data_IF_028867489633
#
_entry.id   IF_028867489633
#
_cell.length_a   1.000
_cell.length_b   1.000
_cell.length_c   1.000
_cell.angle_alpha   90.00
_cell.angle_beta   90.00
_cell.angle_gamma   90.00
#
_symmetry.space_group_name_H-M   'P 1'
#
loop_
_entity.id
_entity.type
_entity.pdbx_description
1 polymer ?
#
# COMPACT_ATOMS: atom_id res chain seq x y z
N UNK A 1 -13.44 -9.13 0.89
CA UNK A 1 -13.50 -7.93 0.87
C UNK A 1 -14.39 -6.95 -0.55
N UNK A 2 -15.47 -6.25 0.38
CA UNK A 2 -16.35 -5.52 -0.44
C UNK A 2 -16.15 -3.99 0.25
N UNK A 3 -15.18 -2.97 -1.15
CA UNK A 3 -15.50 -1.88 -0.73
C UNK A 3 -17.10 -0.96 -0.42
N UNK A 4 -16.77 -0.43 0.35
CA UNK A 4 -17.76 0.56 1.09
C UNK A 4 -17.87 2.07 0.22
N UNK A 5 -18.77 2.55 0.04
CA UNK A 5 -18.61 4.18 -0.84
C UNK A 5 -17.80 4.89 -0.03
N UNK A 6 -17.93 4.59 1.39
CA UNK A 6 -16.70 5.43 2.63
C UNK A 6 -15.62 4.99 2.09
N UNK A 7 -15.01 4.14 1.30
CA UNK A 7 -13.79 3.59 0.60
C UNK A 7 -13.39 4.49 -0.55
N UNK A 8 -14.53 5.08 -1.29
CA UNK A 8 -14.84 5.57 -2.28
C UNK A 8 -14.25 7.12 -2.11
N UNK A 9 -13.25 7.23 -2.84
CA UNK A 9 -12.54 8.96 -2.91
C UNK A 9 -11.08 9.11 -3.35
N UNK A 10 -10.74 10.34 -4.09
CA UNK A 10 -9.23 10.25 -3.60
C UNK A 10 -8.69 10.96 -2.28
N UNK A 11 -7.71 10.64 -1.82
CA UNK A 11 -6.96 10.03 -0.78
C UNK A 11 -5.77 11.07 -0.98
N UNK A 12 -6.16 12.52 -0.72
CA UNK A 12 -4.77 13.53 -1.21
C UNK A 12 -3.36 13.08 -0.58
N UNK A 13 -3.03 12.68 0.86
CA UNK A 13 -2.03 12.09 1.44
C UNK A 13 -2.47 10.40 1.51
N UNK A 14 -2.54 9.48 1.25
CA UNK A 14 -2.38 8.28 1.51
C UNK A 14 -1.67 7.71 2.82
N UNK A 15 -2.15 6.95 3.67
CA UNK A 15 -1.77 6.79 4.75
C UNK A 15 -2.58 4.73 5.40
N UNK A 16 -1.45 4.03 5.84
CA UNK A 16 -1.77 3.06 6.48
C UNK A 16 -2.78 3.32 7.79
N UNK A 17 -4.33 2.92 7.67
CA UNK A 17 -5.48 2.92 8.75
C UNK A 17 -4.07 2.45 10.26
N UNK A 18 -4.30 3.17 11.08
CA UNK A 18 -3.39 2.96 12.79
C UNK A 18 -3.37 1.63 12.75
N UNK A 19 -4.25 0.94 12.83
CA UNK A 19 -4.14 -0.50 13.42
C UNK A 19 -4.05 -1.60 12.18
N UNK A 20 -3.30 -1.41 11.26
CA UNK A 20 -2.34 -1.76 9.99
C UNK A 20 -0.96 -1.89 10.18
N UNK A 21 -0.60 -3.12 9.78
CA UNK A 21 0.83 -3.04 10.20
C UNK A 21 1.24 -4.13 8.74
N UNK A 22 2.53 -3.91 8.45
CA UNK A 22 2.67 -4.31 7.41
C UNK A 22 4.23 -5.48 7.53
N UNK A 23 4.53 -6.43 6.95
CA UNK A 23 5.80 -7.04 6.93
C UNK A 23 6.13 -7.56 5.81
N UNK A 24 7.34 -7.09 5.37
CA UNK A 24 8.14 -7.87 4.01
C UNK A 24 8.48 -9.16 4.41
N UNK A 25 8.04 -10.42 3.84
CA UNK A 25 8.11 -11.41 3.96
C UNK A 25 9.25 -12.22 2.97
N UNK A 26 8.93 -11.90 2.02
CA UNK A 26 10.09 -12.12 0.43
C UNK A 26 9.88 -10.78 -0.70
N UNK A 27 10.55 -10.47 -1.66
CA UNK A 27 10.59 -9.93 -2.63
C UNK A 27 8.99 -9.69 -2.77
N UNK A 28 8.49 -10.90 -3.15
CA UNK A 28 7.04 -10.51 -4.23
C UNK A 28 6.33 -11.03 -2.86
N UNK A 29 6.27 -10.91 -1.65
CA UNK A 29 5.14 -10.90 -0.52
C UNK A 29 5.47 -9.80 0.72
N UNK A 30 3.97 -9.71 0.87
CA UNK A 30 4.11 -8.30 2.23
C UNK A 30 2.99 -8.97 2.31
N UNK A 31 3.08 -9.00 4.15
CA UNK A 31 2.22 -9.76 5.16
C UNK A 31 1.77 -8.05 5.75
N UNK A 32 -0.08 -7.96 5.59
CA UNK A 32 -0.34 -6.78 6.19
C UNK A 32 -1.42 -7.58 7.51
N UNK A 33 -0.66 -6.57 8.73
CA UNK A 33 -1.19 -7.31 9.60
C UNK A 33 -2.14 -6.40 10.81
N UNK A 34 -3.18 -7.22 11.13
CA UNK A 34 -4.23 -6.21 12.03
C UNK A 34 -4.93 -6.54 13.04
N UNK A 35 -5.62 -6.19 14.24
CA UNK A 35 -5.94 -7.13 15.62
C UNK A 35 -7.06 -8.32 14.61
N UNK A 36 -8.07 -7.93 13.92
CA UNK A 36 -8.76 -8.79 13.35
C UNK A 36 -8.57 -9.48 12.18
N UNK A 37 -7.84 -9.38 11.35
CA UNK A 37 -7.64 -10.01 10.48
C UNK A 37 -6.08 -9.95 9.57
N UNK A 38 -5.30 -10.99 8.94
CA UNK A 38 -4.15 -10.97 8.48
C UNK A 38 -4.53 -11.06 6.90
N UNK A 39 -3.70 -10.42 6.58
CA UNK A 39 -3.94 -10.96 4.85
C UNK A 39 -2.22 -10.85 3.86
N UNK A 40 -2.10 -11.65 3.05
CA UNK A 40 -1.07 -12.02 2.41
C UNK A 40 -1.25 -11.26 1.13
N UNK A 41 -0.27 -9.87 0.95
CA UNK A 41 -0.52 -9.12 -0.97
C UNK A 41 0.71 -10.22 -1.01
N UNK A 42 0.43 -10.27 -2.33
CA UNK A 42 1.24 -10.99 -3.65
C UNK A 42 1.68 -9.65 -4.56
N UNK A 43 3.00 -9.96 -4.70
CA UNK A 43 3.77 -8.91 -5.19
C UNK A 43 4.62 -7.66 -5.15
N UNK A 44 6.02 -7.22 -6.04
CA UNK A 44 7.03 -6.68 -5.36
C UNK A 44 6.63 -4.71 -5.02
N UNK A 45 5.59 -4.74 -6.54
CA UNK A 45 4.69 -3.48 -5.68
C UNK A 45 4.19 -3.32 -4.14
N UNK A 46 3.51 -3.88 -3.43
CA UNK A 46 3.46 -3.79 -2.01
C UNK A 46 4.76 -3.57 -1.43
N UNK A 47 5.59 -4.61 -1.76
CA UNK A 47 7.04 -3.89 -0.93
C UNK A 47 7.32 -2.28 -0.95
N UNK A 48 7.42 -2.36 -2.46
CA UNK A 48 7.66 -0.79 -2.54
C UNK A 48 6.58 0.24 -2.39
N UNK A 49 5.39 -0.24 -2.49
CA UNK A 49 4.40 1.22 -1.96
C UNK A 49 4.09 1.45 -0.72
N UNK A 50 4.13 0.39 0.12
CA UNK A 50 3.57 0.31 1.99
C UNK A 50 4.66 1.18 2.68
N UNK A 51 6.13 1.21 2.22
CA UNK A 51 6.73 2.27 2.99
C UNK A 51 6.58 3.79 2.73
N UNK A 52 5.42 4.14 1.74
CA UNK A 52 5.53 4.94 1.11
C UNK A 52 4.19 5.68 1.20
N UNK A 53 3.04 4.85 1.97
CA UNK A 53 1.58 4.96 2.41
C UNK A 53 2.22 5.80 4.29
N UNK A 54 3.15 6.60 4.46
CA UNK A 54 2.86 7.75 5.49
C UNK A 54 2.28 8.99 5.88
N UNK A 55 0.84 9.04 5.11
CA UNK A 55 0.46 10.25 5.15
C UNK A 55 1.00 11.52 5.06
N UNK A 56 2.29 11.24 4.76
CA UNK A 56 3.17 12.55 4.69
C UNK A 56 3.37 13.26 2.95
N UNK A 57 3.40 11.99 2.44
CA UNK A 57 3.40 12.24 0.30
C UNK A 57 2.26 12.59 0.02
N UNK A 58 2.31 13.37 -0.96
CA UNK A 58 0.96 13.53 -2.04
C UNK A 58 1.17 12.19 -3.07
N UNK A 59 -0.31 11.75 -3.52
CA UNK A 59 -0.39 11.06 -4.74
C UNK A 59 0.75 11.11 -5.65
N UNK A 60 1.17 12.24 -6.51
CA UNK A 60 1.82 12.55 -7.49
C UNK A 60 3.66 12.77 -6.86
N UNK A 61 4.15 12.16 -5.50
CA UNK A 61 5.58 12.13 -4.70
C UNK A 61 5.27 11.03 -5.17
N UNK A 62 4.03 9.76 -4.25
CA UNK A 62 3.85 8.36 -4.63
C UNK A 62 4.45 7.72 -5.84
N UNK A 63 3.55 8.21 -6.87
CA UNK A 63 3.93 8.09 -8.51
C UNK A 63 5.24 8.35 -8.82
N UNK A 64 5.89 9.11 -8.47
CA UNK A 64 7.51 9.99 -8.74
C UNK A 64 8.22 8.85 -8.20
N UNK A 65 8.19 8.46 -6.61
CA UNK A 65 8.86 7.68 -5.55
C UNK A 65 8.90 6.43 -6.26
N UNK A 66 8.25 5.60 -7.40
CA UNK A 66 7.26 4.38 -7.83
C UNK A 66 8.14 4.38 -9.34
N UNK A 67 8.50 5.42 -10.13
CA UNK A 67 8.72 5.52 -11.40
C UNK A 67 10.50 5.25 -10.96
N UNK A 68 10.05 3.91 -12.26
CA UNK A 68 11.60 3.43 -12.89
C UNK A 68 11.63 1.98 -11.46
N UNK A 69 10.80 1.95 -10.65
CA UNK A 69 10.96 0.88 -9.72
C UNK A 69 10.46 -0.51 -9.97
N UNK A 70 8.38 -0.31 -10.65
CA UNK A 70 7.94 -1.35 -11.10
C UNK A 70 7.68 -1.17 -12.63
N UNK A 71 7.92 -2.25 -13.33
CA UNK A 71 7.08 -2.18 -14.67
C UNK A 71 5.46 -1.77 -14.59
N UNK A 72 5.39 -0.84 -15.35
CA UNK A 72 3.43 -0.63 -15.36
C UNK A 72 3.01 -2.06 -15.72
N UNK A 73 1.93 -2.16 -14.65
CA UNK A 73 1.16 -2.92 -14.73
C UNK A 73 0.20 -3.01 -16.16
N UNK A 74 0.25 -4.16 -16.72
CA UNK A 74 -0.50 -4.04 -18.07
C UNK A 74 -1.64 -4.92 -17.88
#
# INVERSE_FOLDING_TARGET
MRTTPADEGLVERPALAPHLRYHVISDQQTLLVSETFNTLLHGGLYGDLLPLLDGRRGRDEIVTALDGRQPAAD
#
